data_IF_200330611223
#
_entry.id   IF_200330611223
#
_cell.length_a   1.000
_cell.length_b   1.000
_cell.length_c   1.000
_cell.angle_alpha   90.00
_cell.angle_beta   90.00
_cell.angle_gamma   90.00
#
_symmetry.space_group_name_H-M   'P 1'
#
loop_
_entity.id
_entity.type
_entity.pdbx_description
1 polymer ?
#
# COMPACT_ATOMS: atom_id res chain seq x y z
N UNK A 1 0.18 -18.82 54.34
CA UNK A 1 -0.66 -19.56 53.14
C UNK A 1 -1.16 -18.07 52.08
N UNK A 2 -0.96 -16.72 52.45
CA UNK A 2 -1.30 -16.43 51.67
C UNK A 2 -0.72 -15.14 50.58
N UNK A 3 0.55 -15.70 50.84
CA UNK A 3 1.59 -15.21 49.82
C UNK A 3 1.55 -16.12 48.72
N UNK A 4 1.52 -17.45 48.53
CA UNK A 4 1.36 -17.94 47.41
C UNK A 4 0.29 -17.93 46.67
N UNK A 5 -0.81 -17.55 47.02
CA UNK A 5 -2.15 -16.88 46.84
C UNK A 5 -2.06 -15.75 45.84
N UNK A 6 -1.36 -14.36 47.11
CA UNK A 6 -0.86 -13.58 46.35
C UNK A 6 -0.23 -13.22 44.52
N UNK A 7 0.88 -14.17 44.80
CA UNK A 7 1.92 -14.10 43.76
C UNK A 7 1.15 -14.87 42.60
N UNK A 8 0.38 -15.85 42.97
CA UNK A 8 -0.87 -16.57 41.25
C UNK A 8 -1.43 -15.20 41.42
N UNK A 9 -2.35 -14.72 42.17
CA UNK A 9 -3.05 -13.84 41.53
C UNK A 9 -2.22 -12.59 40.73
N UNK A 10 -1.03 -12.39 41.09
CA UNK A 10 -0.37 -11.33 40.45
C UNK A 10 0.27 -11.87 38.93
N UNK A 11 0.69 -12.92 38.99
CA UNK A 11 0.90 -13.68 37.54
C UNK A 11 -0.34 -13.97 36.80
N UNK A 12 -1.70 -14.08 37.21
CA UNK A 12 -2.61 -14.31 36.12
C UNK A 12 -3.19 -12.54 36.07
N UNK A 13 -2.99 -11.75 36.62
CA UNK A 13 -3.40 -10.46 36.32
C UNK A 13 -2.22 -9.78 35.26
N UNK A 14 -0.97 -10.17 35.48
CA UNK A 14 -0.11 -9.99 34.33
C UNK A 14 -0.32 -10.48 33.17
N UNK A 15 -0.48 -11.77 33.12
CA UNK A 15 -0.87 -12.19 32.21
C UNK A 15 -2.20 -11.80 31.40
N UNK A 16 -3.21 -11.54 32.14
CA UNK A 16 -4.06 -10.64 31.71
C UNK A 16 -4.25 -9.28 30.71
N UNK A 17 -3.29 -8.58 32.12
CA UNK A 17 -2.81 -7.45 30.92
C UNK A 17 -2.33 -7.52 29.61
N UNK A 18 -1.04 -8.76 29.69
CA UNK A 18 -0.68 -9.24 28.22
C UNK A 18 -1.50 -9.76 27.21
N UNK A 19 -2.88 -10.01 27.90
CA UNK A 19 -3.94 -10.79 26.87
C UNK A 19 -4.80 -9.66 26.56
N UNK A 20 -5.04 -8.66 27.44
CA UNK A 20 -6.01 -7.49 27.13
C UNK A 20 -5.18 -6.58 25.91
N UNK A 21 -3.99 -6.50 26.21
CA UNK A 21 -3.26 -5.35 25.61
C UNK A 21 -2.14 -5.96 24.60
N UNK A 22 -2.50 -7.53 24.20
CA UNK A 22 -1.88 -7.58 22.88
C UNK A 22 -1.38 -6.79 21.68
N UNK A 23 -2.77 -6.46 21.30
CA UNK A 23 -2.71 -5.59 20.44
C UNK A 23 -1.59 -4.14 20.39
N UNK A 24 -1.34 -3.71 21.47
CA UNK A 24 -0.09 -2.57 21.76
C UNK A 24 1.08 -2.95 21.68
N UNK A 25 0.90 -4.72 21.63
CA UNK A 25 2.47 -5.48 21.95
C UNK A 25 3.13 -5.63 20.52
N UNK A 26 1.92 -6.05 19.98
CA UNK A 26 2.06 -6.52 18.42
C UNK A 26 2.88 -5.07 17.27
N UNK A 27 2.39 -4.01 17.81
CA UNK A 27 2.47 -2.71 17.53
C UNK A 27 4.43 -2.50 17.62
N UNK A 28 4.80 -3.11 18.98
CA UNK A 28 5.98 -2.55 19.07
C UNK A 28 6.93 -3.52 18.62
N UNK A 29 6.53 -4.56 18.06
CA UNK A 29 7.13 -5.95 17.68
C UNK A 29 7.53 -5.87 16.39
N UNK A 30 6.24 -5.13 15.49
CA UNK A 30 6.72 -5.30 13.89
C UNK A 30 6.23 -3.40 13.29
N UNK A 31 7.71 -2.63 13.93
CA UNK A 31 7.53 -1.58 13.00
C UNK A 31 7.13 -0.57 11.85
N UNK A 32 7.75 -2.30 10.85
CA UNK A 32 7.48 -1.54 9.45
C UNK A 32 5.87 -1.40 8.97
N UNK A 33 4.96 -1.82 9.91
CA UNK A 33 3.48 -1.11 9.37
C UNK A 33 3.41 -0.23 9.69
N UNK A 34 4.02 0.60 10.55
CA UNK A 34 4.09 2.34 10.76
C UNK A 34 4.30 3.43 9.73
N UNK A 35 5.21 3.08 8.49
CA UNK A 35 5.90 2.98 7.64
C UNK A 35 5.28 2.79 6.48
N UNK A 36 4.58 1.94 6.46
CA UNK A 36 3.88 1.45 5.33
C UNK A 36 2.08 2.52 4.95
N UNK A 37 1.60 2.62 5.94
CA UNK A 37 0.47 2.59 5.45
C UNK A 37 -0.22 4.33 5.42
N UNK A 38 0.34 5.12 6.15
CA UNK A 38 0.42 6.66 5.90
C UNK A 38 0.76 6.69 4.26
N UNK A 39 2.00 6.03 4.44
CA UNK A 39 3.00 6.19 3.00
C UNK A 39 2.09 6.00 1.69
N UNK A 40 1.49 4.98 1.57
CA UNK A 40 0.66 4.54 0.39
C UNK A 40 -0.21 5.34 0.67
N UNK A 41 -1.18 5.45 1.60
CA UNK A 41 -2.23 6.54 1.71
C UNK A 41 -2.21 8.24 1.07
N UNK A 42 -0.85 8.69 0.90
CA UNK A 42 -0.81 10.23 0.83
C UNK A 42 0.35 10.16 -0.46
N UNK A 43 0.35 8.87 -1.62
CA UNK A 43 1.24 8.73 -2.48
C UNK A 43 0.57 8.98 -3.78
N UNK A 44 1.23 9.91 -4.32
CA UNK A 44 0.23 10.40 -6.15
C UNK A 44 0.71 9.28 -6.84
N UNK A 45 -0.40 8.63 -7.19
CA UNK A 45 -0.50 7.75 -8.10
C UNK A 45 -1.44 7.65 -9.19
N UNK A 46 -0.92 7.85 -10.18
CA UNK A 46 -1.63 8.00 -11.67
C UNK A 46 -1.56 7.13 -12.76
N UNK A 47 -2.89 6.32 -12.80
CA UNK A 47 -2.43 5.15 -13.88
C UNK A 47 -3.07 5.48 -15.14
N UNK A 48 -2.22 5.49 -16.14
CA UNK A 48 -3.17 5.60 -17.46
C UNK A 48 -3.08 4.40 -18.26
N UNK A 49 -4.36 3.53 -18.42
CA UNK A 49 -4.88 2.27 -18.73
C UNK A 49 -5.62 2.14 -20.19
N UNK A 50 -6.21 1.44 -20.07
CA UNK A 50 -7.47 0.65 -21.40
C UNK A 50 -8.20 -0.54 -20.23
N UNK A 51 -9.52 -0.32 -20.83
CA UNK A 51 -10.42 -1.62 -19.89
C UNK A 51 -10.07 -3.12 -20.28
N UNK A 52 -9.53 -2.93 -21.35
CA UNK A 52 -9.66 -4.92 -22.22
C UNK A 52 -8.41 -4.65 -22.13
N UNK A 53 -6.80 -4.22 -22.00
CA UNK A 53 -5.55 -4.72 -21.27
C UNK A 53 -5.97 -5.54 -20.04
N UNK A 54 -5.26 -6.54 -20.03
CA UNK A 54 -4.96 -7.28 -18.83
C UNK A 54 -3.90 -6.49 -17.71
N UNK A 55 -2.81 -6.50 -18.28
CA UNK A 55 -1.79 -6.10 -17.29
C UNK A 55 -2.54 -4.69 -16.74
N UNK A 56 -3.14 -4.07 -16.89
CA UNK A 56 -3.73 -2.73 -16.56
C UNK A 56 -4.98 -3.46 -15.51
N UNK A 57 -5.74 -4.28 -15.56
CA UNK A 57 -6.18 -5.58 -14.72
C UNK A 57 -5.44 -6.12 -13.44
N UNK A 58 -4.22 -6.17 -14.13
CA UNK A 58 -3.54 -6.67 -13.25
C UNK A 58 -2.74 -5.65 -12.29
N UNK A 59 -2.74 -4.21 -12.58
CA UNK A 59 -2.10 -3.42 -12.17
C UNK A 59 -3.18 -2.55 -11.02
N UNK A 60 -4.41 -2.69 -11.43
CA UNK A 60 -5.35 -2.03 -10.93
C UNK A 60 -5.44 -2.96 -9.37
N UNK A 61 -5.43 -4.09 -9.77
CA UNK A 61 -5.79 -5.30 -8.46
C UNK A 61 -4.64 -5.56 -7.49
N UNK A 62 -3.57 -5.24 -7.98
CA UNK A 62 -2.08 -4.96 -7.08
C UNK A 62 -2.25 -3.71 -6.40
N UNK A 63 -3.02 -2.88 -6.88
CA UNK A 63 -3.00 -1.56 -6.14
C UNK A 63 -4.15 -1.77 -5.13
N UNK A 64 -4.89 -2.02 -5.51
CA UNK A 64 -6.49 -2.51 -4.36
C UNK A 64 -6.02 -3.10 -3.60
N UNK A 65 -5.29 -4.60 -3.71
CA UNK A 65 -4.32 -5.39 -2.88
C UNK A 65 -3.60 -4.80 -1.57
N UNK A 66 -2.67 -3.73 -2.42
CA UNK A 66 -2.25 -3.02 -1.48
C UNK A 66 -2.28 -1.74 -0.42
N UNK A 67 -3.83 -1.28 -0.44
CA UNK A 67 -4.36 -0.40 -0.14
C UNK A 67 -4.40 0.65 -1.12
N UNK A 68 -3.43 0.90 -1.92
CA UNK A 68 -3.20 2.34 -2.68
C UNK A 68 -3.98 3.02 -3.39
N UNK A 69 -4.84 4.10 -2.98
CA UNK A 69 -5.17 5.24 -3.85
C UNK A 69 -4.57 5.54 -4.65
N UNK A 70 -5.30 5.22 -5.91
CA UNK A 70 -4.52 5.71 -7.52
C UNK A 70 -5.71 6.50 -7.81
N UNK A 71 -5.30 7.41 -9.14
CA UNK A 71 -5.82 7.94 -10.12
C UNK A 71 -5.81 7.05 -11.39
N UNK A 72 -7.15 7.09 -12.38
CA UNK A 72 -7.18 6.01 -13.03
C UNK A 72 -7.60 7.23 -14.23
N UNK A 73 -6.81 6.69 -15.54
CA UNK A 73 -7.06 7.80 -16.64
C UNK A 73 -7.14 6.54 -18.03
N UNK A 74 -8.28 6.26 -18.83
CA UNK A 74 -8.65 5.39 -19.73
C UNK A 74 -8.00 6.25 -21.14
N UNK A 75 -6.86 6.24 -21.67
CA UNK A 75 -6.49 6.77 -22.54
C UNK A 75 -7.43 6.58 -24.00
N UNK A 76 -7.68 5.77 -24.26
CA UNK A 76 -8.76 5.84 -25.33
C UNK A 76 -10.69 6.28 -25.07
N UNK A 77 -10.57 6.55 -24.24
CA UNK A 77 -12.30 7.51 -23.62
C UNK A 77 -11.83 9.22 -23.16
N UNK A 78 -10.70 9.56 -23.30
CA UNK A 78 -10.00 10.62 -22.45
C UNK A 78 -9.29 11.29 -23.23
N UNK A 79 -8.98 12.20 -24.18
CA UNK A 79 -8.39 13.28 -25.02
C UNK A 79 -7.38 13.75 -24.63
N UNK A 80 -7.77 14.28 -23.16
CA UNK A 80 -6.15 14.58 -21.97
C UNK A 80 -5.42 13.80 -21.20
N UNK A 81 -6.28 12.71 -21.01
CA UNK A 81 -5.48 11.47 -20.95
C UNK A 81 -4.58 10.73 -22.06
N UNK A 82 -4.91 10.90 -23.50
CA UNK A 82 -3.73 10.63 -24.47
C UNK A 82 -3.34 11.38 -24.63
N UNK A 83 -3.46 12.41 -24.45
CA UNK A 83 -1.98 13.74 -24.65
C UNK A 83 -1.24 13.54 -23.43
N UNK A 84 -1.32 13.54 -22.21
CA UNK A 84 -0.59 13.20 -21.48
C UNK A 84 0.12 12.31 -21.37
N UNK A 85 -0.55 11.02 -22.07
CA UNK A 85 0.03 10.20 -22.41
C UNK A 85 0.99 9.63 -23.24
N UNK A 86 1.05 10.61 -24.17
CA UNK A 86 1.88 10.90 -25.41
C UNK A 86 2.88 11.57 -25.09
N UNK A 87 2.77 12.85 -23.85
CA UNK A 87 3.80 13.51 -23.52
C UNK A 87 4.69 12.78 -22.22
N UNK A 88 4.48 11.74 -21.58
CA UNK A 88 4.72 10.92 -20.89
C UNK A 88 5.79 10.17 -21.93
N UNK A 89 5.74 9.91 -23.12
CA UNK A 89 6.57 9.05 -24.08
C UNK A 89 5.83 7.78 -24.40
N UNK A 90 4.67 7.57 -24.57
CA UNK A 90 3.43 6.70 -24.28
C UNK A 90 4.51 5.60 -25.42
N UNK A 91 4.64 4.07 -25.01
CA UNK A 91 5.12 3.14 -26.23
C UNK A 91 4.23 1.85 -25.68
N UNK A 92 3.63 2.04 -24.59
CA UNK A 92 2.61 0.90 -24.55
C UNK A 92 2.01 0.99 -22.65
N UNK A 93 0.66 0.57 -22.53
CA UNK A 93 0.21 0.60 -21.17
C UNK A 93 0.22 -0.50 -20.27
N UNK A 94 0.23 -0.79 -19.02
CA UNK A 94 -0.07 0.26 -18.28
C UNK A 94 1.37 1.59 -17.98
N UNK A 95 0.83 2.88 -18.12
CA UNK A 95 2.45 3.68 -17.60
C UNK A 95 1.83 3.99 -15.62
N UNK A 96 2.45 3.97 -15.02
CA UNK A 96 2.08 4.80 -14.14
C UNK A 96 3.08 5.84 -13.42
N UNK A 97 2.59 7.09 -12.76
CA UNK A 97 3.58 8.16 -12.25
C UNK A 97 3.07 7.70 -10.63
N UNK A 98 4.13 7.62 -10.03
CA UNK A 98 4.10 7.42 -8.42
C UNK A 98 5.19 8.25 -8.06
N UNK A 99 4.32 9.33 -7.67
CA UNK A 99 5.19 10.74 -6.53
C UNK A 99 6.20 11.27 -7.95
N UNK A 100 5.94 11.62 -8.81
CA UNK A 100 6.90 12.00 -10.19
C UNK A 100 8.01 10.58 -10.49
N UNK A 101 7.87 9.32 -10.15
CA UNK A 101 8.59 8.10 -10.92
C UNK A 101 8.13 7.51 -11.67
N UNK A 102 8.30 7.55 -13.06
CA UNK A 102 7.22 6.74 -14.52
C UNK A 102 7.47 5.14 -14.27
N UNK A 103 6.56 4.98 -14.30
CA UNK A 103 6.68 3.15 -13.99
C UNK A 103 5.97 2.63 -15.26
N UNK A 104 6.73 1.79 -16.79
CA UNK A 104 5.86 1.41 -17.66
C UNK A 104 5.77 -0.39 -17.26
N UNK A 105 4.80 -0.79 -17.78
CA UNK A 105 4.36 -2.27 -17.97
C UNK A 105 3.85 -2.07 -16.26
N UNK A 106 3.25 -3.24 -16.06
CA UNK A 106 2.89 -4.70 -14.58
C UNK A 106 4.43 -4.48 -14.46
N UNK A 107 5.41 -3.85 -13.01
CA UNK A 107 5.76 -3.81 -12.39
C UNK A 107 5.94 -3.39 -10.84
N UNK A 108 5.35 -5.04 -10.37
CA UNK A 108 5.10 -4.52 -9.36
C UNK A 108 5.97 -4.18 -7.82
N UNK A 109 7.07 -4.66 -8.23
CA UNK A 109 8.55 -4.33 -7.20
C UNK A 109 8.93 -3.23 -7.28
N UNK A 110 8.74 -2.55 -8.47
CA UNK A 110 8.99 -0.96 -8.99
C UNK A 110 8.12 0.06 -8.46
N UNK A 111 6.57 -0.59 -8.65
CA UNK A 111 5.57 -0.24 -7.64
C UNK A 111 5.73 0.53 -6.38
N UNK A 112 6.30 -0.81 -5.73
CA UNK A 112 6.62 -0.87 -4.13
C UNK A 112 7.47 0.33 -3.89
N UNK A 113 8.52 -0.05 -4.79
CA UNK A 113 9.91 1.04 -4.47
C UNK A 113 9.83 2.57 -4.29
N UNK A 114 8.57 2.20 -5.67
CA UNK A 114 8.69 4.40 -5.70
C UNK A 114 7.89 4.41 -5.15
N UNK A 115 6.82 3.57 -3.96
CA UNK A 115 6.53 4.20 -2.66
C UNK A 115 6.48 4.40 -1.90
N UNK A 116 7.45 3.61 -1.36
CA UNK A 116 8.19 4.27 -0.50
C UNK A 116 9.73 4.86 -0.63
N UNK A 117 9.69 5.86 -1.14
CA UNK A 117 10.61 7.33 -1.79
C UNK A 117 10.24 8.49 -1.07
N UNK A 118 9.82 8.55 -0.43
CA UNK A 118 8.82 10.08 0.06
C UNK A 118 9.96 10.31 1.67
#
# INVERSE_FOLDING_TARGET
MLSGVLKKCLLVLLVVVAYQNWGKIERVFNPSQMVSEQIRSNARVVLYATDWCGYCKATRRFLDEKGVPFREFDIEKDAEARKTYEALGGRGIPILDVNGTLIRGYEPENILKALSTI
#
